data_IF_628868257531
#
_entry.id   IF_628868257531
#
_cell.length_a   1.000
_cell.length_b   1.000
_cell.length_c   1.000
_cell.angle_alpha   90.00
_cell.angle_beta   90.00
_cell.angle_gamma   90.00
#
_symmetry.space_group_name_H-M   'P 1'
#
loop_
_entity.id
_entity.type
_entity.pdbx_description
1 polymer ?
#
# COMPACT_ATOMS: atom_id res chain seq x y z
N UNK A 1 -9.08 1.67 27.00
CA UNK A 1 -9.31 1.49 25.99
C UNK A 1 -9.21 0.07 24.94
N UNK A 2 -10.79 -0.46 24.20
CA UNK A 2 -10.52 -1.53 23.64
C UNK A 2 -11.13 -1.64 22.38
N UNK A 3 -10.30 -2.28 21.62
CA UNK A 3 -10.18 -2.44 20.14
C UNK A 3 -10.00 -3.72 19.48
N UNK A 4 -10.95 -4.49 18.91
CA UNK A 4 -11.18 -5.56 17.94
C UNK A 4 -9.82 -6.02 17.36
N UNK A 5 -8.84 -6.91 17.51
CA UNK A 5 -7.99 -6.80 16.66
C UNK A 5 -8.12 -8.18 15.75
N UNK A 6 -8.00 -7.70 13.91
CA UNK A 6 -8.07 -9.06 13.34
C UNK A 6 -6.38 -8.97 12.93
N UNK A 7 -5.83 -10.44 13.43
CA UNK A 7 -4.57 -10.86 13.05
C UNK A 7 -4.47 -11.14 11.48
N UNK A 8 -5.98 -11.75 10.95
CA UNK A 8 -5.73 -12.51 9.70
C UNK A 8 -7.04 -11.46 9.15
N UNK A 9 -7.15 -10.99 7.61
CA UNK A 9 -8.57 -10.51 7.04
C UNK A 9 -8.48 -11.63 5.74
N UNK A 10 -10.03 -11.14 5.33
CA UNK A 10 -10.57 -11.85 4.41
C UNK A 10 -9.47 -11.36 3.00
N UNK A 11 -9.21 -10.21 3.19
CA UNK A 11 -8.31 -9.37 2.43
C UNK A 11 -7.13 -10.33 2.10
N UNK A 12 -6.46 -10.40 3.26
CA UNK A 12 -5.19 -11.38 3.40
C UNK A 12 -5.23 -12.78 2.59
N UNK A 13 -6.48 -13.56 3.00
CA UNK A 13 -6.22 -14.69 2.58
C UNK A 13 -6.60 -14.95 1.82
N UNK A 14 -7.14 -14.08 1.13
CA UNK A 14 -7.83 -14.11 -0.83
C UNK A 14 -6.10 -13.79 -1.17
N UNK A 15 -5.90 -12.79 -0.78
CA UNK A 15 -4.34 -12.79 -1.40
C UNK A 15 -3.51 -14.11 -0.89
N UNK A 16 -3.45 -14.19 -0.42
CA UNK A 16 -2.32 -15.80 0.26
C UNK A 16 -2.78 -16.77 -0.71
N UNK A 17 -4.16 -17.31 -0.93
CA UNK A 17 -4.48 -18.21 -2.22
C UNK A 17 -4.27 -18.36 -3.37
N UNK A 18 -4.12 -16.71 -3.53
CA UNK A 18 -3.70 -16.43 -5.34
C UNK A 18 -2.17 -16.69 -5.47
N UNK A 19 -1.18 -15.96 -4.21
CA UNK A 19 -0.05 -16.05 -3.85
C UNK A 19 0.43 -17.86 -3.92
N UNK A 20 -0.35 -18.31 -3.26
CA UNK A 20 -0.42 -20.03 -2.88
C UNK A 20 -0.38 -20.69 -4.26
N UNK A 21 -0.97 -20.16 -4.87
CA UNK A 21 -1.70 -20.90 -6.36
C UNK A 21 -0.21 -20.83 -7.61
N UNK A 22 0.01 -19.85 -7.52
CA UNK A 22 1.10 -19.42 -8.22
C UNK A 22 2.49 -20.41 -7.74
N UNK A 23 3.09 -20.16 -6.36
CA UNK A 23 3.82 -20.98 -6.09
C UNK A 23 4.17 -22.50 -5.92
N UNK A 24 2.60 -22.75 -6.16
CA UNK A 24 2.29 -24.16 -6.36
C UNK A 24 2.42 -24.91 -7.83
N UNK A 25 1.99 -23.53 -8.57
CA UNK A 25 2.46 -24.16 -10.24
C UNK A 25 3.98 -24.01 -10.28
N UNK A 26 4.59 -23.30 -10.04
CA UNK A 26 5.89 -22.89 -10.37
C UNK A 26 6.78 -23.91 -9.56
N UNK A 27 6.57 -24.48 -8.05
CA UNK A 27 7.08 -25.60 -7.78
C UNK A 27 7.50 -27.29 -8.21
N UNK A 28 5.66 -27.22 -8.77
CA UNK A 28 5.58 -28.71 -9.96
C UNK A 28 5.97 -28.28 -11.40
N UNK A 29 6.45 -27.29 -11.53
CA UNK A 29 6.80 -27.05 -13.22
C UNK A 29 5.51 -26.89 -14.01
N UNK A 30 4.48 -26.55 -13.14
CA UNK A 30 3.74 -26.34 -13.95
C UNK A 30 3.40 -24.99 -14.96
N UNK A 31 4.58 -24.66 -15.91
CA UNK A 31 4.25 -23.36 -16.53
C UNK A 31 3.90 -22.89 -17.41
N UNK A 32 3.01 -23.98 -18.32
CA UNK A 32 1.92 -23.50 -19.49
C UNK A 32 0.74 -23.96 -18.05
N UNK A 33 0.15 -24.15 -17.24
CA UNK A 33 -1.02 -23.60 -16.36
C UNK A 33 -0.47 -22.31 -15.64
N UNK A 34 0.56 -22.10 -15.05
CA UNK A 34 1.32 -20.96 -14.69
C UNK A 34 0.46 -19.88 -15.75
N UNK A 35 1.08 -19.82 -16.81
CA UNK A 35 1.12 -18.80 -18.34
C UNK A 35 -0.76 -18.79 -18.50
N UNK A 36 -1.28 -19.91 -18.85
CA UNK A 36 -2.69 -19.69 -18.88
C UNK A 36 -3.38 -19.09 -17.61
N UNK A 37 -3.26 -19.25 -16.02
CA UNK A 37 -3.95 -18.47 -14.95
C UNK A 37 -3.57 -17.31 -15.29
N UNK A 38 -2.11 -16.34 -15.90
CA UNK A 38 -1.51 -15.22 -15.48
C UNK A 38 -2.32 -14.57 -16.75
N UNK A 39 -2.47 -15.16 -17.82
CA UNK A 39 -3.43 -14.83 -19.47
C UNK A 39 -4.45 -14.56 -18.96
N UNK A 40 -5.33 -15.79 -18.11
CA UNK A 40 -6.69 -15.13 -17.97
C UNK A 40 -6.95 -14.10 -17.30
N UNK A 41 -5.87 -14.15 -15.78
CA UNK A 41 -6.06 -12.88 -15.06
C UNK A 41 -5.08 -11.31 -15.30
N UNK A 42 -4.34 -11.69 -16.61
CA UNK A 42 -4.01 -10.16 -17.29
C UNK A 42 -5.06 -9.73 -17.94
N UNK A 43 -5.76 -10.34 -18.88
CA UNK A 43 -6.78 -9.79 -19.91
C UNK A 43 -8.15 -9.67 -19.27
N UNK A 44 -8.54 -10.31 -18.25
CA UNK A 44 -9.45 -9.92 -17.38
C UNK A 44 -9.46 -8.88 -16.83
N UNK A 45 -8.44 -8.23 -15.95
CA UNK A 45 -7.64 -6.99 -15.56
C UNK A 45 -8.43 -7.21 -14.18
N UNK A 46 -8.41 -8.75 -13.35
CA UNK A 46 -8.72 -9.11 -12.55
C UNK A 46 -8.17 -8.45 -11.55
N UNK A 47 -8.70 -7.96 -10.44
CA UNK A 47 -8.44 -7.77 -9.14
C UNK A 47 -8.92 -8.42 -7.86
N UNK A 48 -7.84 -8.47 -6.89
CA UNK A 48 -8.61 -8.81 -5.50
C UNK A 48 -9.74 -7.59 -4.86
N UNK A 49 -10.61 -7.98 -3.95
CA UNK A 49 -11.76 -6.47 -3.41
C UNK A 49 -10.55 -5.52 -2.89
N UNK A 50 -9.62 -5.46 -2.58
CA UNK A 50 -8.89 -4.24 -2.20
C UNK A 50 -8.16 -3.68 -3.52
N UNK A 51 -8.11 -4.12 -4.32
CA UNK A 51 -7.73 -3.71 -5.89
C UNK A 51 -6.03 -3.97 -6.30
N UNK A 52 -5.94 -5.17 -5.56
CA UNK A 52 -4.43 -6.13 -6.27
C UNK A 52 -4.43 -6.64 -7.30
N UNK A 53 -3.66 -6.58 -8.54
CA UNK A 53 -3.77 -7.19 -9.38
C UNK A 53 -3.63 -8.80 -9.25
N UNK A 54 -4.42 -9.69 -9.54
CA UNK A 54 -4.51 -10.99 -9.34
C UNK A 54 -2.85 -11.67 -10.18
N UNK A 55 -3.10 -11.07 -11.37
CA UNK A 55 -1.87 -11.30 -12.76
C UNK A 55 -0.41 -11.02 -11.24
N UNK A 56 -0.20 -10.25 -10.76
CA UNK A 56 0.66 -9.44 -10.01
C UNK A 56 1.18 -10.64 -8.72
N UNK A 57 0.05 -10.94 -7.96
CA UNK A 57 -0.05 -12.03 -7.26
C UNK A 57 0.53 -13.57 -7.80
N UNK A 58 -0.54 -14.06 -8.62
CA UNK A 58 0.26 -15.16 -9.26
C UNK A 58 1.98 -15.02 -9.84
N UNK A 59 2.51 -13.98 -10.07
CA UNK A 59 3.84 -13.66 -10.46
C UNK A 59 4.60 -13.50 -8.98
N UNK A 60 4.33 -13.14 -8.35
CA UNK A 60 4.73 -12.88 -6.75
C UNK A 60 5.24 -14.35 -5.99
N UNK A 61 4.02 -15.28 -6.36
CA UNK A 61 4.17 -16.63 -5.95
C UNK A 61 4.95 -17.51 -6.76
N UNK A 62 5.00 -17.46 -7.96
CA UNK A 62 5.53 -18.27 -9.05
C UNK A 62 7.14 -18.24 -8.72
N UNK A 63 7.44 -16.36 -8.11
CA UNK A 63 9.12 -16.84 -8.12
C UNK A 63 9.54 -16.53 -6.51
N UNK A 64 8.46 -16.66 -5.88
CA UNK A 64 8.77 -16.59 -4.22
C UNK A 64 9.77 -17.01 -4.14
N UNK A 65 9.90 -18.54 -4.05
CA UNK A 65 11.38 -19.80 -3.76
C UNK A 65 12.51 -18.91 -4.35
N UNK A 66 12.73 -18.61 -5.54
CA UNK A 66 14.09 -17.89 -6.66
C UNK A 66 14.26 -16.42 -5.66
N UNK A 67 13.29 -15.73 -5.33
CA UNK A 67 13.34 -14.41 -4.42
C UNK A 67 14.13 -14.99 -3.03
N UNK A 68 13.32 -15.54 -2.27
CA UNK A 68 14.20 -16.16 -1.36
C UNK A 68 15.71 -16.44 -1.07
N UNK A 69 16.29 -17.27 -2.12
CA UNK A 69 16.99 -17.84 -2.56
C UNK A 69 17.72 -16.48 -2.61
N UNK A 70 17.28 -15.53 -3.12
CA UNK A 70 18.32 -14.25 -3.92
C UNK A 70 18.42 -13.21 -2.69
N UNK A 71 17.64 -13.54 -1.85
CA UNK A 71 17.44 -12.49 -0.97
C UNK A 71 18.47 -12.96 -0.01
N UNK A 72 18.96 -14.10 0.28
CA UNK A 72 19.69 -15.02 1.19
C UNK A 72 21.11 -14.38 0.73
N UNK A 73 21.38 -14.60 -0.95
CA UNK A 73 22.43 -14.29 -1.60
C UNK A 73 22.81 -12.71 -1.78
N UNK A 74 22.13 -11.92 -1.81
CA UNK A 74 22.30 -10.31 -1.77
C UNK A 74 22.78 -9.80 0.15
N UNK A 75 21.93 -10.59 1.11
CA UNK A 75 22.08 -10.78 2.41
C UNK A 75 23.65 -10.86 2.45
N UNK A 76 24.23 -11.74 2.09
CA UNK A 76 26.15 -12.33 2.19
C UNK A 76 26.58 -11.42 0.98
N UNK A 77 26.29 -10.37 0.11
CA UNK A 77 26.79 -9.66 -0.87
C UNK A 77 27.49 -10.89 -2.12
N UNK A 78 26.50 -11.94 -2.40
CA UNK A 78 27.09 -12.70 -3.27
C UNK A 78 26.00 -12.65 -4.26
N UNK A 79 27.16 -11.96 -5.50
CA UNK A 79 26.23 -11.38 -6.98
C UNK A 79 26.23 -12.78 -7.66
N UNK A 80 27.59 -13.67 -7.72
CA UNK A 80 27.19 -14.80 -8.54
C UNK A 80 26.26 -15.61 -7.94
N UNK A 81 25.74 -15.89 -6.66
CA UNK A 81 24.59 -16.76 -6.25
C UNK A 81 23.23 -15.95 -7.19
N UNK A 82 23.68 -14.62 -6.61
CA UNK A 82 22.37 -14.38 -7.49
C UNK A 82 22.15 -14.07 -8.64
N UNK A 83 23.40 -14.73 -9.53
CA UNK A 83 23.18 -14.64 -10.79
C UNK A 83 22.88 -16.14 -11.20
N UNK A 84 23.29 -17.26 -10.97
CA UNK A 84 23.24 -18.67 -11.03
C UNK A 84 21.37 -18.81 -10.56
N UNK A 85 21.22 -18.61 -9.44
CA UNK A 85 19.67 -18.61 -9.03
C UNK A 85 18.62 -17.72 -10.46
N UNK A 86 18.62 -16.64 -10.56
CA UNK A 86 18.23 -15.90 -11.66
C UNK A 86 18.27 -16.57 -12.94
N UNK A 87 19.24 -17.09 -13.09
CA UNK A 87 19.80 -17.69 -14.33
C UNK A 87 18.87 -19.69 -14.55
N UNK A 88 18.94 -20.09 -13.59
CA UNK A 88 18.52 -21.35 -13.27
C UNK A 88 17.42 -21.69 -13.23
N UNK A 89 16.22 -20.21 -12.58
CA UNK A 89 15.22 -19.99 -13.08
C UNK A 89 14.84 -19.26 -14.36
N UNK A 90 15.42 -18.90 -15.10
CA UNK A 90 15.11 -18.88 -16.52
C UNK A 90 15.53 -19.65 -17.67
N UNK A 91 16.10 -20.53 -17.58
CA UNK A 91 16.40 -22.30 -18.04
C UNK A 91 15.00 -22.75 -17.69
N UNK A 92 14.75 -23.36 -16.42
CA UNK A 92 13.71 -24.02 -15.91
C UNK A 92 11.80 -23.25 -17.28
N UNK A 93 12.09 -21.95 -16.83
CA UNK A 93 10.94 -21.57 -17.84
C UNK A 93 11.14 -21.96 -19.20
N UNK A 94 11.92 -21.87 -19.84
CA UNK A 94 12.60 -21.77 -21.18
C UNK A 94 12.46 -20.38 -22.43
N UNK A 95 12.07 -20.54 -23.53
CA UNK A 95 12.50 -19.69 -24.16
C UNK A 95 11.69 -18.70 -24.03
N UNK A 96 11.93 -17.20 -23.99
CA UNK A 96 10.86 -15.61 -23.67
C UNK A 96 10.60 -15.12 -25.11
N UNK A 97 11.26 -15.18 -26.16
CA UNK A 97 11.24 -14.08 -27.33
C UNK A 97 9.89 -13.74 -27.71
N UNK A 98 9.10 -14.99 -27.70
CA UNK A 98 7.93 -15.05 -28.46
C UNK A 98 7.26 -15.26 -27.75
N UNK A 99 7.21 -15.48 -25.96
CA UNK A 99 6.45 -15.51 -25.04
C UNK A 99 6.36 -14.52 -23.74
N UNK A 100 5.23 -13.12 -24.47
CA UNK A 100 5.13 -11.87 -23.19
C UNK A 100 5.61 -12.32 -21.69
N UNK A 101 4.21 -13.76 -21.42
CA UNK A 101 3.98 -13.86 -19.61
C UNK A 101 5.28 -14.48 -19.58
N UNK A 102 5.83 -15.68 -19.83
CA UNK A 102 6.87 -15.88 -19.79
C UNK A 102 8.60 -14.91 -19.54
N UNK A 103 8.35 -13.46 -20.37
CA UNK A 103 9.40 -12.53 -20.18
C UNK A 103 9.24 -12.13 -18.81
N UNK A 104 7.68 -11.83 -18.49
CA UNK A 104 7.16 -11.18 -17.43
C UNK A 104 7.77 -11.96 -16.66
N UNK A 105 7.45 -13.15 -15.84
CA UNK A 105 7.83 -14.31 -15.13
C UNK A 105 9.56 -14.29 -15.03
N UNK A 106 10.54 -14.05 -15.80
CA UNK A 106 11.65 -14.46 -16.18
C UNK A 106 12.48 -12.21 -15.56
N UNK A 107 11.64 -11.75 -16.14
CA UNK A 107 11.89 -10.38 -15.74
C UNK A 107 11.41 -9.84 -14.01
N UNK A 108 10.83 -10.66 -13.37
CA UNK A 108 9.69 -10.05 -12.24
C UNK A 108 10.73 -10.31 -11.41
N UNK A 109 11.74 -11.35 -11.43
CA UNK A 109 12.91 -11.71 -10.32
C UNK A 109 13.45 -10.94 -10.22
N UNK A 110 14.28 -9.95 -11.47
CA UNK A 110 14.96 -9.23 -11.43
C UNK A 110 14.92 -8.34 -11.18
N UNK A 111 13.49 -7.88 -11.22
CA UNK A 111 13.21 -6.27 -10.76
C UNK A 111 13.02 -6.84 -9.35
N UNK A 112 12.83 -7.49 -8.83
CA UNK A 112 12.76 -8.19 -7.26
C UNK A 112 14.59 -8.41 -6.63
N UNK A 113 15.21 -8.52 -7.69
CA UNK A 113 16.93 -8.67 -7.09
C UNK A 113 17.26 -7.24 -6.93
N UNK A 114 17.11 -6.58 -7.74
CA UNK A 114 17.40 -5.32 -8.03
C UNK A 114 16.90 -4.48 -6.42
N UNK A 115 15.43 -4.62 -5.93
CA UNK A 115 15.00 -3.75 -5.04
C UNK A 115 15.78 -4.17 -3.81
N UNK A 116 16.31 -5.22 -3.78
CA UNK A 116 16.55 -6.26 -2.59
C UNK A 116 18.17 -5.40 -2.40
N UNK A 117 19.05 -5.09 -3.32
CA UNK A 117 20.19 -4.69 -3.57
C UNK A 117 20.07 -3.07 -3.25
N UNK A 118 18.71 -2.26 -3.88
CA UNK A 118 18.41 -0.90 -2.82
C UNK A 118 18.37 -1.16 -1.65
N UNK A 119 17.80 -1.80 -1.08
CA UNK A 119 17.38 -1.96 0.35
C UNK A 119 18.51 -2.21 1.07
N UNK A 120 20.00 -2.24 0.67
CA UNK A 120 20.88 -2.08 1.49
C UNK A 120 21.63 -2.85 2.81
N UNK A 121 21.24 -4.21 2.43
CA UNK A 121 21.03 -4.95 3.72
C UNK A 121 22.62 -5.88 3.81
N UNK A 122 23.39 -5.38 2.78
CA UNK A 122 24.53 -6.36 1.74
C UNK A 122 25.66 -5.59 2.66
N UNK A 123 27.19 -6.53 2.90
CA UNK A 123 28.22 -5.94 3.31
C UNK A 123 28.95 -5.00 1.99
N UNK A 124 28.15 -4.36 1.29
CA UNK A 124 28.58 -3.64 0.13
C UNK A 124 28.70 -1.84 -0.16
N UNK A 125 29.04 -1.53 -0.67
CA UNK A 125 29.17 0.04 -0.66
C UNK A 125 27.95 -0.21 -1.47
N UNK A 126 27.69 1.27 -1.33
CA UNK A 126 26.10 1.71 -1.85
C UNK A 126 26.27 2.18 -3.24
N UNK A 127 27.50 2.41 -4.16
CA UNK A 127 27.92 2.52 -5.03
C UNK A 127 27.52 1.12 -6.08
N UNK A 128 28.10 -0.04 -5.22
CA UNK A 128 28.66 -1.63 -5.46
C UNK A 128 26.85 -1.82 -5.84
N UNK A 129 26.00 -1.47 -4.71
CA UNK A 129 24.77 -2.42 -4.86
C UNK A 129 24.04 -1.84 -6.29
N UNK A 130 24.09 -0.22 -6.28
CA UNK A 130 23.56 0.65 -6.79
C UNK A 130 23.58 0.32 -8.25
N UNK A 131 24.61 0.18 -8.96
CA UNK A 131 25.35 -1.10 -9.99
C UNK A 131 24.85 -2.27 -10.48
N UNK A 132 24.85 -3.35 -9.29
CA UNK A 132 24.16 -4.42 -9.06
C UNK A 132 22.35 -4.38 -9.08
N UNK A 133 21.42 -3.07 -8.42
CA UNK A 133 20.40 -3.32 -8.74
C UNK A 133 20.22 -2.85 -10.00
N UNK A 134 20.86 -1.63 -11.46
CA UNK A 134 21.06 -1.63 -12.24
C UNK A 134 20.99 -2.45 -13.15
N UNK A 135 21.97 -3.59 -13.46
CA UNK A 135 22.45 -4.31 -14.01
C UNK A 135 21.28 -5.49 -13.83
N UNK A 136 20.32 -5.73 -12.90
CA UNK A 136 19.39 -6.26 -12.95
C UNK A 136 17.93 -5.98 -13.39
N UNK A 137 17.89 -4.56 -13.27
CA UNK A 137 16.86 -3.61 -14.05
C UNK A 137 16.77 -3.55 -15.67
N UNK A 138 18.06 -3.41 -16.30
CA UNK A 138 18.56 -3.39 -17.49
C UNK A 138 18.34 -4.91 -18.16
N UNK A 139 18.63 -5.98 -17.34
CA UNK A 139 18.45 -7.57 -17.55
C UNK A 139 16.75 -7.79 -17.81
N UNK A 140 16.23 -6.87 -16.74
CA UNK A 140 14.18 -7.19 -16.94
C UNK A 140 14.08 -5.99 -18.33
N UNK A 141 14.66 -5.02 -18.47
CA UNK A 141 14.29 -4.42 -19.53
C UNK A 141 14.43 -4.76 -20.63
N UNK A 142 15.84 -5.88 -21.04
CA UNK A 142 16.10 -6.39 -22.07
C UNK A 142 15.10 -7.88 -22.47
N UNK A 143 14.47 -8.34 -21.52
CA UNK A 143 13.18 -9.55 -21.51
C UNK A 143 12.28 -8.89 -22.00
N UNK A 144 11.69 -7.70 -21.59
CA UNK A 144 10.65 -6.93 -21.64
C UNK A 144 10.07 -6.22 -23.04
N UNK A 145 11.40 -6.04 -23.36
CA UNK A 145 11.72 -4.94 -24.75
C UNK A 145 10.94 -5.67 -26.01
N UNK A 146 11.02 -6.65 -26.14
CA UNK A 146 10.73 -7.65 -27.34
C UNK A 146 9.15 -7.25 -27.32
N UNK A 147 7.89 -7.05 -26.16
CA UNK A 147 6.56 -7.41 -26.06
C UNK A 147 6.00 -5.59 -25.96
N UNK A 148 4.83 -5.53 -26.68
CA UNK A 148 4.61 -4.37 -26.87
C UNK A 148 3.15 -4.52 -25.41
N UNK A 149 3.04 -3.61 -24.66
CA UNK A 149 2.43 -3.87 -23.60
C UNK A 149 0.81 -3.26 -23.56
N UNK A 150 0.75 -1.97 -24.62
CA UNK A 150 -0.34 -1.98 -25.71
C UNK A 150 -0.97 -2.71 -26.26
N UNK A 151 0.13 -3.08 -27.40
CA UNK A 151 -0.79 -3.66 -28.84
C UNK A 151 -0.95 -4.98 -28.01
N UNK A 152 -0.32 -5.72 -26.88
CA UNK A 152 -1.45 -6.73 -25.99
C UNK A 152 -2.10 -7.30 -25.26
N UNK A 153 -2.56 -5.30 -24.73
CA UNK A 153 -3.26 -5.02 -23.77
C UNK A 153 -3.40 -5.33 -22.12
N UNK A 154 -1.98 -6.11 -22.04
CA UNK A 154 -0.97 -6.25 -20.77
C UNK A 154 -0.91 -5.33 -20.11
N UNK A 155 -1.74 -5.05 -18.76
CA UNK A 155 -1.41 -4.22 -17.72
C UNK A 155 -0.25 -5.06 -16.48
N UNK A 156 0.08 -6.41 -16.80
CA UNK A 156 1.20 -6.51 -15.62
C UNK A 156 2.25 -6.90 -16.43
N UNK A 157 2.32 -6.68 -18.04
CA UNK A 157 3.90 -6.18 -18.39
C UNK A 157 3.96 -4.58 -18.66
N UNK A 158 2.92 -3.69 -18.76
CA UNK A 158 2.93 -2.14 -18.14
C UNK A 158 2.89 -1.98 -16.77
N UNK A 159 3.16 -2.99 -15.92
CA UNK A 159 3.36 -2.66 -14.66
C UNK A 159 5.27 -3.01 -14.66
N UNK A 160 5.24 -4.01 -15.11
CA UNK A 160 7.08 -4.80 -15.30
C UNK A 160 7.73 -3.28 -15.88
N UNK A 161 7.40 -2.75 -16.85
CA UNK A 161 7.71 -1.65 -18.02
C UNK A 161 7.70 -0.34 -16.82
N UNK A 162 7.12 -0.18 -15.88
CA UNK A 162 7.06 1.25 -15.09
C UNK A 162 8.25 0.92 -14.49
N UNK A 163 8.32 -0.70 -14.01
CA UNK A 163 9.44 -1.29 -12.49
C UNK A 163 11.18 -0.59 -13.08
N UNK A 164 10.98 -0.83 -14.42
CA UNK A 164 12.31 -0.51 -15.28
C UNK A 164 12.61 1.04 -15.71
N UNK A 165 11.73 1.85 -15.46
CA UNK A 165 11.67 3.24 -16.01
C UNK A 165 13.06 3.80 -15.91
N UNK A 166 14.09 3.72 -14.85
CA UNK A 166 15.21 3.96 -14.74
C UNK A 166 16.33 3.56 -15.52
N UNK A 167 16.22 2.35 -16.27
CA UNK A 167 17.23 1.97 -17.45
C UNK A 167 17.25 3.08 -18.71
N UNK A 168 15.66 3.07 -18.98
CA UNK A 168 15.49 3.50 -20.06
C UNK A 168 16.28 4.59 -20.54
N UNK A 169 16.86 5.42 -21.51
CA UNK A 169 17.47 6.64 -21.98
C UNK A 169 16.10 7.64 -21.60
N UNK A 170 16.32 8.95 -20.45
CA UNK A 170 15.86 10.05 -20.32
C UNK A 170 14.35 9.42 -19.84
N UNK A 171 14.45 8.83 -18.57
CA UNK A 171 13.34 8.41 -17.83
C UNK A 171 12.20 9.09 -17.36
N UNK A 172 12.18 10.30 -17.06
CA UNK A 172 11.35 11.35 -17.16
C UNK A 172 10.60 11.27 -18.49
N UNK A 173 10.93 11.40 -19.51
CA UNK A 173 9.95 11.46 -20.50
C UNK A 173 9.18 9.96 -21.18
N UNK A 174 9.35 9.30 -19.95
CA UNK A 174 8.85 7.98 -19.89
C UNK A 174 7.68 7.84 -19.06
N UNK A 175 7.60 8.74 -18.09
CA UNK A 175 7.21 8.48 -16.38
C UNK A 175 5.20 8.79 -16.82
N UNK A 176 5.07 9.14 -17.17
CA UNK A 176 3.46 9.86 -17.50
C UNK A 176 2.53 8.49 -18.66
N UNK A 177 3.70 8.83 -19.88
CA UNK A 177 3.18 8.22 -20.50
C UNK A 177 2.94 6.31 -20.48
N UNK A 178 3.72 6.12 -19.41
CA UNK A 178 4.00 4.31 -19.15
C UNK A 178 2.90 3.83 -18.03
N UNK A 179 2.53 5.11 -16.98
CA UNK A 179 1.50 4.96 -15.44
C UNK A 179 0.29 5.16 -16.51
N UNK A 180 0.51 6.31 -16.94
CA UNK A 180 -1.22 6.86 -17.17
C UNK A 180 -2.13 5.31 -18.18
N UNK A 181 -0.73 4.94 -18.81
CA UNK A 181 -1.48 3.79 -19.85
C UNK A 181 -1.51 2.54 -19.09
N UNK A 182 -0.88 2.52 -17.94
CA UNK A 182 -1.22 0.86 -16.86
C UNK A 182 -2.71 1.37 -16.22
N UNK A 183 -2.77 3.18 -15.67
CA UNK A 183 -4.15 3.27 -15.39
C UNK A 183 -5.47 3.45 -15.90
N UNK A 184 -4.93 3.33 -17.32
CA UNK A 184 -5.74 3.12 -18.02
C UNK A 184 -6.16 2.21 -18.25
N UNK A 185 -5.60 0.83 -18.48
CA UNK A 185 -6.01 -0.32 -18.27
C UNK A 185 -5.94 -1.35 -17.11
N UNK A 186 -6.61 -0.70 -15.96
CA UNK A 186 -6.50 -0.97 -14.65
C UNK A 186 -6.69 0.22 -13.59
N UNK A 187 -7.59 0.81 -13.99
CA UNK A 187 -8.13 2.01 -12.74
C UNK A 187 -8.57 1.98 -11.67
N UNK A 188 -8.81 0.51 -11.23
CA UNK A 188 -9.60 0.24 -9.91
C UNK A 188 -8.36 -0.12 -9.04
N UNK A 189 -6.96 -0.22 -9.65
CA UNK A 189 -5.71 -0.33 -8.96
C UNK A 189 -5.42 0.91 -7.82
N UNK A 190 -5.22 0.87 -6.75
CA UNK A 190 -4.58 1.70 -5.78
C UNK A 190 -3.32 2.11 -5.61
N UNK A 191 -2.40 0.78 -6.40
CA UNK A 191 -1.37 0.80 -6.19
C UNK A 191 -0.43 1.47 -7.54
N UNK A 192 -1.38 1.22 -9.09
CA UNK A 192 -0.34 1.67 -9.90
C UNK A 192 -0.52 3.40 -9.53
N UNK A 193 -1.72 3.97 -8.92
CA UNK A 193 -1.88 5.76 -9.03
C UNK A 193 -0.21 6.19 -8.13
N UNK A 194 -0.36 4.89 -6.77
CA UNK A 194 0.75 5.41 -5.68
C UNK A 194 1.98 5.19 -6.67
N UNK A 195 2.27 4.27 -7.20
CA UNK A 195 3.53 4.19 -7.87
C UNK A 195 3.79 4.87 -8.90
N UNK A 196 2.72 5.59 -9.76
CA UNK A 196 2.64 6.67 -10.37
C UNK A 196 3.45 8.15 -9.69
N UNK A 197 2.58 8.20 -8.38
CA UNK A 197 3.10 9.36 -7.33
C UNK A 197 4.45 9.32 -7.29
N UNK A 198 4.88 8.22 -6.63
CA UNK A 198 6.63 8.11 -6.19
C UNK A 198 7.48 8.40 -7.31
N UNK A 199 6.83 7.92 -8.45
CA UNK A 199 7.93 8.09 -9.47
C UNK A 199 8.18 9.91 -10.18
N UNK A 200 6.96 10.46 -9.73
CA UNK A 200 6.64 11.95 -10.64
C UNK A 200 7.27 12.67 -9.32
N UNK A 201 7.86 12.41 -7.98
CA UNK A 201 8.44 12.59 -6.91
C UNK A 201 9.66 13.76 -6.97
N UNK A 202 10.24 14.48 -6.75
CA UNK A 202 11.27 14.91 -6.75
C UNK A 202 12.61 13.62 -6.31
N UNK A 203 12.18 13.02 -5.78
CA UNK A 203 13.26 12.18 -4.97
C UNK A 203 13.37 11.00 -6.47
N UNK A 204 12.65 10.84 -7.76
CA UNK A 204 12.53 10.67 -8.73
C UNK A 204 12.92 11.27 -9.56
N UNK A 205 11.86 11.46 -10.63
CA UNK A 205 12.36 11.69 -12.02
C UNK A 205 10.97 13.03 -12.47
N UNK A 206 10.41 13.44 -11.56
CA UNK A 206 9.66 14.59 -11.37
C UNK A 206 9.65 15.76 -10.70
N UNK A 207 9.01 16.70 -10.47
CA UNK A 207 8.49 18.03 -9.54
C UNK A 207 7.18 18.20 -8.93
N UNK A 208 7.36 18.88 -8.13
CA UNK A 208 6.38 18.52 -7.04
C UNK A 208 4.54 19.46 -8.41
N UNK A 209 4.86 20.59 -9.43
CA UNK A 209 3.74 20.83 -10.09
C UNK A 209 3.31 20.25 -11.10
N UNK A 210 4.47 18.80 -11.37
CA UNK A 210 3.94 17.67 -12.09
C UNK A 210 3.28 16.60 -11.77
N UNK A 211 3.95 16.70 -10.53
CA UNK A 211 3.15 15.51 -9.57
C UNK A 211 1.57 16.02 -9.56
N UNK A 212 1.56 17.40 -9.02
CA UNK A 212 0.25 17.89 -8.34
C UNK A 212 -0.75 17.82 -9.72
N UNK A 213 -0.36 18.01 -11.34
CA UNK A 213 -1.06 18.61 -12.35
C UNK A 213 -1.43 16.58 -12.48
N UNK A 214 -0.23 16.34 -12.57
CA UNK A 214 -0.58 14.70 -13.08
C UNK A 214 -2.07 13.91 -11.61
N UNK A 215 -1.73 13.83 -10.50
CA UNK A 215 -2.63 13.68 -9.43
C UNK A 215 -4.50 14.31 -9.49
N UNK A 216 -4.05 15.63 -10.12
CA UNK A 216 -5.34 16.57 -10.55
C UNK A 216 -6.05 15.32 -11.48
N UNK A 217 -5.38 15.41 -12.99
CA UNK A 217 -5.85 14.65 -13.89
C UNK A 217 -6.00 13.25 -13.74
N UNK A 218 -5.28 12.38 -12.61
CA UNK A 218 -5.88 11.20 -12.06
C UNK A 218 -7.05 11.38 -11.43
N UNK A 219 -7.67 11.83 -10.44
CA UNK A 219 -8.83 12.15 -10.04
C UNK A 219 -9.76 12.29 -11.19
N UNK A 220 -9.49 13.28 -11.74
CA UNK A 220 -10.69 13.59 -12.66
C UNK A 220 -11.09 12.22 -13.92
N UNK A 221 -9.85 11.67 -14.23
CA UNK A 221 -9.82 10.39 -15.24
C UNK A 221 -10.66 9.16 -13.81
N UNK A 222 -10.40 9.02 -13.00
CA UNK A 222 -10.55 8.03 -12.32
C UNK A 222 -11.74 8.08 -11.03
N UNK A 223 -12.54 9.18 -11.53
CA UNK A 223 -13.63 10.13 -11.07
C UNK A 223 -14.72 8.87 -10.55
N UNK A 224 -15.09 7.97 -11.12
CA UNK A 224 -16.08 6.94 -11.42
C UNK A 224 -15.96 5.92 -10.65
N UNK A 225 -14.68 5.67 -10.26
CA UNK A 225 -14.37 4.58 -8.88
C UNK A 225 -14.16 5.22 -8.18
N UNK A 226 -12.92 6.43 -7.72
CA UNK A 226 -12.70 7.06 -6.54
C UNK A 226 -13.18 8.04 -6.16
N UNK A 227 -14.37 8.99 -6.73
CA UNK A 227 -14.39 10.17 -6.54
C UNK A 227 -13.53 11.15 -6.87
N UNK A 228 -12.97 11.94 -6.08
CA UNK A 228 -11.69 12.85 -5.96
C UNK A 228 -10.45 11.68 -5.37
N UNK A 229 -10.53 10.48 -4.73
CA UNK A 229 -9.56 9.75 -4.22
C UNK A 229 -8.09 9.49 -5.23
N UNK A 230 -8.58 9.88 -6.25
CA UNK A 230 -7.35 9.59 -7.71
C UNK A 230 -6.79 10.28 -6.55
N UNK A 231 -6.61 11.82 -6.17
CA UNK A 231 -6.01 12.95 -5.96
C UNK A 231 -4.92 12.01 -4.95
N UNK A 232 -5.96 11.44 -3.76
CA UNK A 232 -4.99 10.96 -2.32
C UNK A 232 -4.09 9.69 -3.02
N UNK A 233 -4.65 9.00 -3.62
CA UNK A 233 -3.66 8.04 -4.19
C UNK A 233 -2.15 8.07 -4.71
N UNK A 234 -2.18 9.26 -5.47
CA UNK A 234 -1.08 9.80 -5.98
C UNK A 234 0.21 10.50 -5.21
N UNK A 235 -0.58 10.58 -4.00
CA UNK A 235 -0.47 11.95 -3.16
C UNK A 235 0.03 11.06 -1.68
N UNK A 236 -0.12 9.80 -1.48
CA UNK A 236 -0.19 9.01 0.06
C UNK A 236 1.17 8.84 -0.12
N UNK A 237 1.69 7.74 -0.87
CA UNK A 237 3.03 7.73 -0.49
C UNK A 237 4.04 8.09 -0.98
N UNK A 238 4.31 9.42 -1.66
CA UNK A 238 5.09 10.67 -1.64
C UNK A 238 4.87 11.34 -0.03
N UNK A 239 4.13 11.73 0.57
CA UNK A 239 3.32 12.43 1.53
C UNK A 239 4.50 11.32 2.92
N UNK A 240 4.18 10.15 2.77
CA UNK A 240 4.43 9.36 3.27
C UNK A 240 7.01 9.05 4.11
N UNK A 241 6.93 9.79 2.67
CA UNK A 241 8.39 9.81 1.89
C UNK A 241 9.09 11.00 2.30
N UNK A 242 8.42 12.01 2.05
CA UNK A 242 8.87 13.57 1.61
C UNK A 242 8.13 14.40 1.99
N UNK A 243 8.10 14.92 3.58
CA UNK A 243 7.36 15.72 4.35
C UNK A 243 7.12 16.82 3.80
N UNK A 244 7.91 17.47 3.05
CA UNK A 244 8.07 18.80 2.36
C UNK A 244 7.08 18.91 0.92
N UNK A 245 6.28 17.83 0.85
CA UNK A 245 5.15 17.52 -0.40
C UNK A 245 4.33 18.52 -0.01
N UNK A 246 3.86 18.16 1.85
CA UNK A 246 2.83 18.99 2.37
C UNK A 246 2.75 20.58 2.20
N UNK A 247 3.41 21.39 1.69
CA UNK A 247 3.56 22.53 0.95
C UNK A 247 3.34 22.38 -0.34
N UNK A 248 3.15 21.47 -0.73
CA UNK A 248 2.29 21.81 -2.20
C UNK A 248 1.27 20.78 -2.87
N UNK A 249 1.00 20.01 -1.71
CA UNK A 249 -0.51 19.37 -1.89
C UNK A 249 -1.75 20.31 -1.91
N UNK A 250 -2.91 20.12 -2.69
CA UNK A 250 -4.03 20.75 -2.17
C UNK A 250 -4.89 20.09 -1.20
N UNK A 251 -4.77 20.82 -0.06
CA UNK A 251 -5.16 19.94 1.51
C UNK A 251 -6.47 19.76 1.20
N UNK A 252 -7.43 20.60 0.48
CA UNK A 252 -9.02 20.44 0.62
C UNK A 252 -9.12 19.15 -0.30
N UNK A 253 -8.59 19.39 -1.69
CA UNK A 253 -8.65 17.94 -2.73
C UNK A 253 -8.29 16.83 -1.87
N UNK A 254 -7.00 17.05 -1.15
CA UNK A 254 -6.64 15.59 -0.36
C UNK A 254 -7.91 15.19 0.62
N UNK A 255 -8.05 15.91 1.43
CA UNK A 255 -9.38 15.86 2.67
C UNK A 255 -10.65 15.25 1.55
N UNK A 256 -11.03 15.91 0.74
CA UNK A 256 -12.22 15.25 0.12
C UNK A 256 -12.33 14.18 -0.63
N UNK A 257 -10.84 13.48 -1.18
CA UNK A 257 -10.81 12.37 -1.54
C UNK A 257 -10.22 11.33 -0.59
N UNK A 258 -10.27 11.51 0.84
CA UNK A 258 -10.26 10.58 1.84
C UNK A 258 -11.35 10.02 2.32
N UNK A 259 -12.03 11.44 2.13
CA UNK A 259 -13.94 11.19 2.33
C UNK A 259 -14.20 10.62 1.09
N UNK A 260 -14.23 10.58 0.02
CA UNK A 260 -14.56 9.64 -1.25
C UNK A 260 -14.07 8.55 -0.98
N UNK A 261 -13.05 8.10 -0.49
CA UNK A 261 -12.14 6.44 -0.81
C UNK A 261 -12.70 5.86 0.54
N UNK A 262 -13.50 6.44 1.64
CA UNK A 262 -14.21 5.78 2.61
C UNK A 262 -15.55 5.97 3.11
N UNK A 263 -16.27 6.44 1.50
CA UNK A 263 -17.75 6.22 1.57
C UNK A 263 -17.75 4.81 1.29
N UNK A 264 -18.75 4.00 2.35
CA UNK A 264 -19.23 2.88 2.10
C UNK A 264 -19.89 2.60 0.96
N UNK A 265 -20.14 1.72 -0.25
CA UNK A 265 -20.26 0.91 -1.43
C UNK A 265 -21.07 -0.33 -1.13
N UNK A 266 -22.48 -0.56 -0.92
CA UNK A 266 -23.62 0.37 -0.75
C UNK A 266 -23.38 1.57 0.40
N UNK A 267 -24.24 2.61 0.41
CA UNK A 267 -24.22 3.61 1.31
C UNK A 267 -24.71 3.34 2.38
N UNK A 268 -25.03 2.03 2.50
CA UNK A 268 -25.52 1.69 4.24
C UNK A 268 -24.96 0.60 4.99
N UNK A 269 -23.69 0.26 4.05
CA UNK A 269 -22.84 -0.95 4.68
C UNK A 269 -22.14 -0.03 5.52
N UNK A 270 -21.26 -0.55 6.60
CA UNK A 270 -20.06 -0.18 6.94
C UNK A 270 -19.04 -0.09 6.25
N UNK A 271 -17.94 0.84 6.21
CA UNK A 271 -17.02 1.31 5.50
C UNK A 271 -15.85 0.21 5.61
N UNK A 272 -15.21 -0.28 4.59
CA UNK A 272 -13.83 -1.29 4.21
C UNK A 272 -13.03 -0.97 5.42
N UNK A 273 -12.80 -2.13 6.25
CA UNK A 273 -11.97 -1.58 7.27
C UNK A 273 -10.81 -1.67 6.95
N UNK A 274 -10.17 -2.72 6.01
CA UNK A 274 -8.95 -2.36 5.31
C UNK A 274 -8.34 -0.98 4.80
N UNK A 275 -9.53 -0.40 4.25
CA UNK A 275 -9.07 1.02 3.86
C UNK A 275 -9.09 1.92 5.00
N UNK A 276 -10.44 2.26 5.72
CA UNK A 276 -10.47 2.89 6.91
C UNK A 276 -8.92 2.48 7.47
N UNK A 277 -8.03 1.71 8.25
CA UNK A 277 -6.73 1.37 8.99
C UNK A 277 -5.71 1.94 7.95
N UNK A 278 -5.81 1.77 6.77
CA UNK A 278 -4.79 2.30 5.94
C UNK A 278 -4.51 3.32 5.75
N UNK A 279 -5.52 4.22 5.40
CA UNK A 279 -5.83 5.79 5.26
C UNK A 279 -5.11 6.46 6.98
N UNK A 280 -5.97 5.56 7.82
CA UNK A 280 -5.05 6.32 9.45
C UNK A 280 -4.26 6.20 9.55
N UNK A 281 -3.62 4.96 9.28
CA UNK A 281 -1.82 4.81 9.71
C UNK A 281 -1.35 5.64 8.69
N UNK A 282 -1.52 6.52 7.30
CA UNK A 282 -1.13 6.77 6.72
C UNK A 282 -0.93 8.50 7.65
N UNK A 283 -2.55 8.97 7.99
CA UNK A 283 -2.66 10.03 8.02
C UNK A 283 -2.32 10.54 9.75
N UNK A 284 -2.02 9.38 10.17
CA UNK A 284 -0.78 9.19 11.51
C UNK A 284 0.54 9.67 11.62
N UNK A 285 1.42 9.21 10.22
CA UNK A 285 2.53 9.12 9.95
C UNK A 285 2.36 10.56 9.43
N UNK A 286 2.11 11.13 9.00
CA UNK A 286 1.79 12.68 8.69
C UNK A 286 1.23 13.84 9.94
N UNK A 287 1.14 13.49 11.20
CA UNK A 287 0.46 14.36 12.16
C UNK A 287 1.60 14.89 13.18
N UNK A 288 3.12 14.21 12.86
CA UNK A 288 3.98 14.54 14.30
C UNK A 288 4.22 15.96 13.74
N UNK A 289 4.47 17.16 14.42
CA UNK A 289 5.24 18.41 14.19
C UNK A 289 5.28 19.52 13.58
N UNK A 290 4.49 19.57 12.54
CA UNK A 290 3.97 20.86 11.26
C UNK A 290 2.48 21.94 11.45
N UNK A 291 2.72 22.75 11.81
CA UNK A 291 1.68 23.60 12.32
C UNK A 291 1.14 24.71 11.02
N UNK A 292 0.09 24.15 10.61
CA UNK A 292 -1.01 25.57 9.57
C UNK A 292 -1.05 24.36 8.20
N UNK A 293 -1.62 24.70 7.56
CA UNK A 293 -1.65 24.73 5.69
C UNK A 293 -2.19 23.05 5.48
N UNK A 294 -1.81 22.25 4.24
CA UNK A 294 -2.33 20.64 4.14
C UNK A 294 -2.22 19.72 5.33
N UNK A 295 -1.01 20.66 6.13
CA UNK A 295 -0.73 19.16 7.59
C UNK A 295 -1.41 19.31 8.36
N UNK A 296 -2.39 20.51 8.66
CA UNK A 296 -3.26 20.24 9.87
C UNK A 296 -4.70 20.18 9.43
N UNK A 297 -4.92 19.94 8.15
CA UNK A 297 -6.22 19.26 7.16
C UNK A 297 -5.94 17.53 7.29
N UNK A 298 -5.13 17.65 6.60
CA UNK A 298 -4.85 15.50 6.75
C UNK A 298 -4.31 15.29 7.92
N UNK A 299 -4.16 16.17 8.68
CA UNK A 299 -3.88 15.59 10.03
C UNK A 299 -5.46 15.35 10.89
N UNK A 300 -5.63 16.49 10.83
CA UNK A 300 -7.40 16.58 11.33
C UNK A 300 -8.04 15.61 10.81
N UNK A 301 -7.97 14.91 9.59
CA UNK A 301 -8.82 13.62 9.23
C UNK A 301 -8.26 12.25 10.23
N UNK A 302 -7.34 12.22 10.50
CA UNK A 302 -7.07 11.05 11.46
C UNK A 302 -8.29 11.08 12.34
N UNK A 303 -8.68 11.75 13.24
CA UNK A 303 -9.95 11.82 14.03
C UNK A 303 -11.07 10.74 13.81
N UNK A 304 -11.46 11.94 12.45
CA UNK A 304 -12.63 11.89 12.25
C UNK A 304 -12.60 10.16 10.99
N UNK A 305 -11.79 9.92 10.65
CA UNK A 305 -11.60 8.38 10.45
C UNK A 305 -11.57 7.24 11.37
N UNK A 306 -10.38 7.45 12.53
CA UNK A 306 -10.96 6.98 13.25
C UNK A 306 -12.24 6.97 14.63
N UNK A 307 -12.73 8.16 14.62
CA UNK A 307 -13.84 8.36 15.55
C UNK A 307 -15.31 7.47 14.58
N UNK A 308 -15.70 7.65 13.05
CA UNK A 308 -16.51 7.64 12.21
C UNK A 308 -16.24 5.70 11.40
N UNK A 309 -15.19 5.70 11.38
CA UNK A 309 -15.05 4.88 10.52
C UNK A 309 -14.18 3.36 10.70
N UNK A 310 -13.46 3.74 11.78
CA UNK A 310 -12.97 2.53 12.50
C UNK A 310 -13.65 2.02 13.58
N UNK A 311 -13.62 0.39 13.27
CA UNK A 311 -14.09 -0.64 14.05
C UNK A 311 -13.23 -1.91 14.55
N UNK A 312 -12.48 -1.94 14.01
CA UNK A 312 -11.41 -3.02 14.21
C UNK A 312 -9.75 -2.75 13.61
N UNK A 313 -9.20 -3.36 14.45
CA UNK A 313 -7.60 -2.80 14.07
C UNK A 313 -7.08 -3.92 13.09
N UNK A 314 -6.41 -3.14 11.92
CA UNK A 314 -5.58 -4.72 11.00
C UNK A 314 -3.65 -4.18 11.12
N UNK A 315 -3.21 -4.68 11.96
CA UNK A 315 -1.81 -4.43 12.79
C UNK A 315 -0.50 -4.32 11.50
N UNK A 316 -1.09 -5.25 10.60
CA UNK A 316 0.07 -5.37 9.41
C UNK A 316 0.12 -3.31 8.92
N UNK A 317 -1.15 -2.98 8.42
CA UNK A 317 -1.39 -1.64 7.80
C UNK A 317 -0.94 -0.88 8.82
N UNK A 318 -0.54 -0.62 9.99
CA UNK A 318 -0.26 0.44 11.24
C UNK A 318 1.50 0.14 11.23
N UNK A 319 2.21 -1.24 10.93
CA UNK A 319 3.37 -1.38 10.83
C UNK A 319 4.47 -0.05 10.33
N UNK A 320 5.36 0.24 10.97
CA UNK A 320 6.41 1.50 10.44
C UNK A 320 6.59 0.94 9.13
N UNK A 321 6.92 1.69 8.16
CA UNK A 321 7.62 1.41 6.72
C UNK A 321 9.20 1.17 7.36
N UNK A 322 9.06 -0.25 6.45
CA UNK A 322 10.29 -1.17 6.76
C UNK A 322 11.49 -0.30 6.52
N UNK A 323 12.47 -0.66 7.54
CA UNK A 323 13.87 0.20 6.87
C UNK A 323 14.82 -0.67 6.01
N UNK A 324 15.50 -0.15 4.88
CA UNK A 324 16.06 -0.81 4.26
C UNK A 324 16.71 -1.70 5.12
N UNK A 325 16.51 -2.55 5.37
CA UNK A 325 16.62 -3.76 6.31
C UNK A 325 15.94 -5.01 5.28
N UNK A 326 16.59 -6.45 6.09
CA UNK A 326 16.00 -7.71 5.99
C UNK A 326 14.35 -7.65 6.48
N UNK A 327 13.49 -7.80 5.89
CA UNK A 327 11.88 -7.40 6.17
C UNK A 327 11.46 -8.34 7.82
N UNK A 328 11.58 -8.17 8.54
CA UNK A 328 11.37 -8.55 10.43
C UNK A 328 10.35 -9.86 9.50
N UNK A 329 9.96 -11.10 10.38
CA UNK A 329 9.18 -11.60 10.16
C UNK A 329 8.00 -10.86 10.38
N UNK A 330 7.13 -11.33 9.74
CA UNK A 330 5.45 -11.02 9.46
C UNK A 330 4.81 -10.56 10.93
N UNK A 331 5.34 -11.35 11.80
CA UNK A 331 4.68 -11.26 13.61
C UNK A 331 5.27 -10.01 13.89
N UNK A 332 6.52 -10.10 13.90
CA UNK A 332 7.16 -9.09 14.52
C UNK A 332 6.40 -7.78 13.47
N UNK A 333 6.41 -7.74 12.28
CA UNK A 333 5.46 -6.52 11.55
C UNK A 333 4.47 -6.02 12.51
N UNK A 334 3.65 -7.53 12.28
CA UNK A 334 2.21 -7.54 13.15
C UNK A 334 2.57 -6.74 15.18
N UNK A 335 3.41 -7.43 15.34
CA UNK A 335 3.43 -6.53 16.85
C UNK A 335 4.08 -5.13 16.64
N UNK A 336 4.80 -5.09 16.18
CA UNK A 336 5.41 -3.00 16.06
C UNK A 336 3.94 -2.51 15.53
N UNK A 337 3.37 -2.88 13.95
CA UNK A 337 1.89 -2.24 14.19
C UNK A 337 0.81 -1.98 14.88
N UNK A 338 0.63 -3.40 15.94
CA UNK A 338 -0.18 -3.20 16.90
C UNK A 338 0.45 -2.28 17.79
N UNK A 339 1.31 -2.31 18.28
CA UNK A 339 2.24 -0.93 19.02
C UNK A 339 1.87 0.20 18.75
N UNK A 340 1.61 0.70 17.68
CA UNK A 340 2.19 1.95 17.31
C UNK A 340 0.75 2.46 16.80
N UNK A 341 0.19 1.30 16.35
CA UNK A 341 -1.75 1.80 16.41
C UNK A 341 -2.07 2.08 17.72
N UNK A 342 -1.80 1.44 18.94
CA UNK A 342 -2.49 1.63 20.35
C UNK A 342 -1.87 2.96 20.68
N UNK A 343 -0.44 3.16 20.31
CA UNK A 343 0.05 4.22 21.24
C UNK A 343 -0.75 5.79 20.08
N UNK A 344 -0.54 5.80 19.28
CA UNK A 344 -1.73 6.95 18.40
C UNK A 344 -3.35 6.93 18.75
N UNK A 345 -3.82 5.37 18.83
CA UNK A 345 -5.18 5.88 19.66
C UNK A 345 -5.54 6.35 21.13
N UNK A 346 -4.54 5.72 21.95
CA UNK A 346 -4.24 7.05 23.32
C UNK A 346 -3.92 7.99 23.08
N UNK A 347 -2.98 8.48 22.54
CA UNK A 347 -2.73 10.02 22.28
C UNK A 347 -3.82 10.57 21.43
N UNK A 348 -5.22 10.01 21.17
CA UNK A 348 -6.58 10.56 20.32
C UNK A 348 -7.15 10.93 21.59
N UNK A 349 -7.32 9.83 22.15
CA UNK A 349 -8.59 9.81 23.04
C UNK A 349 -7.88 10.24 24.51
N UNK A 350 -6.75 10.79 24.26
CA UNK A 350 -5.81 10.73 26.03
C UNK A 350 -6.82 11.86 26.91
N UNK A 351 -7.41 12.94 26.77
CA UNK A 351 -8.55 13.43 26.95
C UNK A 351 -9.57 12.48 27.56
N UNK A 352 -10.42 11.97 26.93
CA UNK A 352 -11.57 11.08 27.10
C UNK A 352 -11.11 9.58 28.76
N UNK A 353 -9.74 9.90 28.43
CA UNK A 353 -8.97 8.37 28.79
C UNK A 353 -9.06 8.70 30.58
N UNK A 354 -8.46 10.71 30.48
CA UNK A 354 -8.08 11.42 31.55
C UNK A 354 -9.23 11.18 32.43
N UNK A 355 -10.42 11.32 32.12
CA UNK A 355 -11.80 11.51 32.84
C UNK A 355 -12.36 10.42 32.95
N UNK A 356 -11.53 9.15 33.59
CA UNK A 356 -12.25 7.99 33.64
C UNK A 356 -13.28 7.34 32.77
N UNK A 357 -13.26 8.06 31.04
CA UNK A 357 -13.94 7.10 30.38
C UNK A 357 -13.00 6.02 29.96
N UNK A 358 -14.35 5.03 29.76
CA UNK A 358 -13.77 3.92 28.71
C UNK A 358 -14.03 3.82 27.05
N UNK A 359 -12.89 3.89 26.32
CA UNK A 359 -13.21 4.06 24.85
C UNK A 359 -13.46 2.35 24.36
N UNK A 360 -14.45 2.39 23.58
CA UNK A 360 -14.64 0.99 23.14
C UNK A 360 -15.04 0.91 21.56
N UNK A 361 -14.53 0.29 20.67
CA UNK A 361 -14.72 0.23 19.62
C UNK A 361 -15.39 -0.72 19.33
N UNK A 362 -16.45 -1.11 18.62
CA UNK A 362 -17.72 -2.10 18.12
C UNK A 362 -17.48 -2.53 16.76
N UNK A 363 -18.82 -3.28 16.11
CA UNK A 363 -19.09 -3.22 15.03
C UNK A 363 -20.33 -2.50 14.59
N UNK A 364 -20.10 -1.19 15.28
CA UNK A 364 -21.46 -0.40 15.07
C UNK A 364 -20.55 1.37 15.01
N UNK A 365 -19.40 1.13 15.46
CA UNK A 365 -18.60 2.26 16.04
C UNK A 365 -18.08 2.27 17.45
N UNK A 366 -17.87 3.46 17.33
CA UNK A 366 -17.06 4.20 18.69
C UNK A 366 -18.23 4.24 19.77
N UNK A 367 -17.61 3.59 21.11
CA UNK A 367 -18.46 3.84 22.06
C UNK A 367 -17.97 4.45 23.44
N UNK A 368 -18.41 5.45 24.35
CA UNK A 368 -17.63 5.69 25.09
C UNK A 368 -18.40 5.63 26.18
N UNK A 369 -17.78 4.79 27.30
CA UNK A 369 -18.54 4.38 28.60
C UNK A 369 -17.68 5.09 30.02
N UNK A 370 -18.66 5.32 30.97
CA UNK A 370 -17.83 5.52 32.53
C UNK A 370 -16.80 4.20 32.38
N UNK A 371 -16.27 4.55 33.14
CA UNK A 371 -15.11 3.55 33.42
C UNK A 371 -16.07 3.22 34.69
N UNK A 372 -16.32 1.75 34.54
CA UNK A 372 -17.23 1.22 36.60
C UNK A 372 -16.24 1.60 37.51
N UNK A 373 -16.05 2.53 38.27
CA UNK A 373 -15.51 2.77 39.26
C UNK A 373 -15.72 2.23 40.70
N UNK A 374 -14.79 0.89 40.98
CA UNK A 374 -14.93 -0.02 41.78
C UNK A 374 -15.26 0.27 43.52
N UNK A 375 -15.81 1.92 43.63
CA UNK A 375 -16.18 2.39 44.63
C UNK A 375 -17.91 3.08 44.52
N UNK A 376 -18.49 2.76 43.24
CA UNK A 376 -19.48 3.64 42.89
C UNK A 376 -20.94 2.48 42.94
N UNK A 377 -21.45 2.32 44.12
CA UNK A 377 -22.93 1.46 43.92
C UNK A 377 -24.20 2.32 43.36
N UNK A 378 -23.97 3.05 42.96
CA UNK A 378 -25.02 4.39 42.44
C UNK A 378 -25.32 3.52 41.04
N UNK A 379 -26.60 3.10 40.66
CA UNK A 379 -26.94 2.69 38.91
C UNK A 379 -26.24 3.92 38.29
N UNK A 380 -26.38 2.95 37.06
CA UNK A 380 -25.70 3.58 36.08
C UNK A 380 -27.29 5.13 35.99
N UNK A 381 -26.56 6.21 35.91
CA UNK A 381 -27.71 7.42 35.56
C UNK A 381 -27.81 7.14 34.10
N UNK A 382 -29.12 6.72 34.25
CA UNK A 382 -29.45 7.57 32.68
C UNK A 382 -29.45 8.52 31.27
N UNK A 383 -28.74 9.83 32.17
CA UNK A 383 -28.35 10.47 31.68
C UNK A 383 -27.07 10.30 30.83
N UNK A 384 -26.77 9.24 30.81
CA UNK A 384 -25.18 8.83 30.14
C UNK A 384 -25.56 8.33 28.80
N UNK A 385 -26.28 7.99 28.49
CA UNK A 385 -26.49 7.41 27.09
C UNK A 385 -26.33 8.37 25.93
N UNK A 386 -24.93 8.77 25.53
CA UNK A 386 -25.58 9.69 24.50
C UNK A 386 -25.97 9.79 23.32
N UNK A 387 -26.46 10.77 22.63
CA UNK A 387 -27.87 10.51 21.85
C UNK A 387 -26.84 10.62 20.40
N UNK A 388 -28.06 9.69 19.31
CA UNK A 388 -26.92 9.75 18.28
C UNK A 388 -26.61 11.08 17.51
N UNK A 389 -25.36 10.82 16.70
CA UNK A 389 -24.88 11.75 15.68
C UNK A 389 -24.74 13.27 15.93
N UNK A 390 -25.46 13.92 16.39
CA UNK A 390 -25.50 15.48 15.93
C UNK A 390 -26.25 16.55 16.92
N UNK A 391 -25.32 16.34 18.29
CA UNK A 391 -25.29 16.71 18.86
C UNK A 391 -24.04 16.88 19.58
N UNK A 392 -23.02 17.98 19.19
CA UNK A 392 -21.28 18.44 19.56
C UNK A 392 -21.32 19.35 20.76
N UNK A 393 -21.02 18.96 21.37
CA UNK A 393 -20.03 20.23 22.50
C UNK A 393 -21.04 21.08 23.03
N UNK A 394 -22.19 21.25 23.89
CA UNK A 394 -22.53 21.64 25.26
C UNK A 394 -23.13 21.00 26.19
N UNK A 395 -21.94 20.63 27.42
CA UNK A 395 -22.68 20.32 28.47
C UNK A 395 -21.73 21.12 29.46
N UNK A 396 -22.68 21.82 30.52
CA UNK A 396 -22.33 22.60 31.39
C UNK A 396 -21.70 21.86 32.38
N UNK A 397 -21.05 22.62 33.21
CA UNK A 397 -20.18 22.43 34.58
C UNK A 397 -21.20 21.89 35.58
N UNK A 398 -21.07 20.28 36.28
CA UNK A 398 -22.16 20.38 36.71
C UNK A 398 -21.12 20.70 38.20
N UNK A 399 -22.30 21.13 38.33
CA UNK A 399 -22.49 21.56 40.03
C UNK A 399 -22.59 20.74 40.98
N UNK A 400 -21.33 20.34 41.72
CA UNK A 400 -20.89 19.68 43.47
C UNK A 400 -21.50 18.19 43.11
#
# INVERSE_FOLDING_TARGET
MKIPVRETTEAEEARAEITHRGLRLARQERWRALEEALAEADHSAALTPQGTPVARLLCDGAVQDVLLGVAEAVARGDAEAVGRALQGHSEALGPTPEAPLRALLAAWPQIGAARLWRAGTAPLSAAARASLARHHLETAHLLLRPHDPRALGSPALQSACCAVLEVLPAPAEHVERNHEALIAMQPACPDHLRAYGRDLSPQRFGTWPELDRAARRMAMRTAKIWGSGGYCWVWLDVLATQPEGLDHVDGELFTAGLHDLLQPHPPQAWPDQHMANLLAAHCAALAPGRDGGAATRISGSLRWIVEDRLCELHPLLWAPPLPDGPAPDEAAQREAGHARAQEILKTLFDHQLSRGRQVIFTERGLALQPSGCASCTLAPCAALAYPRHNLRDEDPPCLT
#
